data_IF_100752736208
#
_entry.id   IF_100752736208
#
_cell.length_a   1.000
_cell.length_b   1.000
_cell.length_c   1.000
_cell.angle_alpha   90.00
_cell.angle_beta   90.00
_cell.angle_gamma   90.00
#
_symmetry.space_group_name_H-M   'P 1'
#
loop_
_entity.id
_entity.type
_entity.pdbx_description
1 polymer ?
#
# COMPACT_ATOMS: atom_id res chain seq x y z
N UNK A 1 18.06 5.65 29.69
CA UNK A 1 18.35 4.25 28.88
C UNK A 1 17.11 3.12 28.55
N UNK A 2 16.28 3.19 29.02
CA UNK A 2 15.20 1.88 28.50
C UNK A 2 14.74 2.37 26.77
N UNK A 3 14.63 3.69 26.16
CA UNK A 3 14.21 3.70 24.99
C UNK A 3 15.28 3.49 24.05
N UNK A 4 16.39 3.39 24.37
CA UNK A 4 17.72 3.01 23.46
C UNK A 4 17.93 1.60 23.96
N UNK A 5 17.62 0.66 24.17
CA UNK A 5 17.19 -0.82 24.47
C UNK A 5 15.74 -1.28 23.43
N UNK A 6 15.17 0.09 23.71
CA UNK A 6 13.69 -0.65 22.73
C UNK A 6 13.82 -0.52 21.00
N UNK A 7 14.80 0.66 20.91
CA UNK A 7 14.71 0.84 19.51
C UNK A 7 16.02 0.12 18.65
N UNK A 8 17.00 -0.51 19.39
CA UNK A 8 18.00 -1.52 18.90
C UNK A 8 17.40 -2.58 18.99
N UNK A 9 16.22 -2.76 19.65
CA UNK A 9 15.12 -4.10 19.62
C UNK A 9 13.91 -3.70 18.17
N UNK A 10 13.61 -2.82 17.92
CA UNK A 10 13.09 -2.46 16.89
C UNK A 10 13.95 -2.61 15.67
N UNK A 11 15.21 -2.24 15.37
CA UNK A 11 15.91 -2.11 14.30
C UNK A 11 16.08 -3.67 14.02
N UNK A 12 16.72 -4.29 15.12
CA UNK A 12 17.08 -5.91 14.89
C UNK A 12 15.73 -6.26 14.59
N UNK A 13 14.30 -6.37 15.18
CA UNK A 13 13.83 -7.12 14.15
C UNK A 13 13.24 -6.78 13.05
N UNK A 14 13.51 -4.91 12.24
CA UNK A 14 13.72 -4.82 11.11
C UNK A 14 14.37 -5.64 10.41
N UNK A 15 15.59 -6.55 10.38
CA UNK A 15 16.44 -6.92 10.06
C UNK A 15 16.17 -8.28 9.77
N UNK A 16 15.38 -8.56 11.02
CA UNK A 16 14.64 -10.31 11.21
C UNK A 16 13.81 -9.97 10.10
N UNK A 17 12.36 -9.31 9.60
CA UNK A 17 11.49 -9.17 8.78
C UNK A 17 12.05 -9.32 7.79
N UNK A 18 13.39 -8.70 7.23
CA UNK A 18 13.71 -8.44 6.08
C UNK A 18 14.40 -9.85 5.50
N UNK A 19 15.06 -10.68 6.25
CA UNK A 19 15.76 -11.88 5.84
C UNK A 19 14.61 -13.03 5.69
N UNK A 20 13.13 -13.10 6.40
CA UNK A 20 12.85 -13.55 6.52
C UNK A 20 11.66 -13.57 5.13
N UNK A 21 11.12 -12.13 5.06
CA UNK A 21 10.48 -12.15 3.43
C UNK A 21 11.86 -12.26 2.29
N UNK A 22 12.97 -12.11 2.22
CA UNK A 22 13.67 -12.89 1.44
C UNK A 22 13.79 -14.35 1.31
N UNK A 23 13.80 -15.16 2.37
CA UNK A 23 13.72 -16.28 2.49
C UNK A 23 12.28 -17.12 2.14
N UNK A 24 11.21 -16.42 2.61
CA UNK A 24 10.18 -16.66 2.05
C UNK A 24 9.57 -16.13 1.01
N UNK A 25 10.45 -15.71 -0.24
CA UNK A 25 9.50 -15.10 -1.20
C UNK A 25 9.47 -16.27 -2.43
N UNK A 26 9.64 -17.04 -2.31
CA UNK A 26 9.41 -19.13 -3.27
C UNK A 26 9.03 -19.71 -2.68
N UNK A 27 8.41 -19.10 -1.24
CA UNK A 27 7.68 -20.64 -0.68
C UNK A 27 6.17 -19.93 -0.42
N UNK A 28 5.25 -19.91 -0.52
CA UNK A 28 3.67 -19.60 -0.63
C UNK A 28 3.09 -19.92 0.44
N UNK A 29 3.29 -21.15 1.03
CA UNK A 29 2.67 -21.45 2.72
C UNK A 29 4.04 -20.77 3.77
N UNK A 30 4.75 -20.41 3.68
CA UNK A 30 5.92 -19.51 4.84
C UNK A 30 5.07 -18.35 4.36
N UNK A 31 5.22 -17.47 3.63
CA UNK A 31 5.09 -16.50 3.11
C UNK A 31 4.12 -16.02 3.27
N UNK A 32 2.07 -16.70 3.54
CA UNK A 32 0.87 -16.78 3.95
C UNK A 32 0.92 -16.55 5.50
N UNK A 33 2.32 -17.66 6.01
CA UNK A 33 2.30 -17.61 7.92
C UNK A 33 3.17 -16.47 8.20
N UNK A 34 4.31 -15.86 7.26
CA UNK A 34 5.01 -14.65 7.87
C UNK A 34 3.74 -13.30 7.51
N UNK A 35 2.86 -13.46 6.10
CA UNK A 35 2.20 -12.15 6.50
C UNK A 35 1.11 -12.21 7.98
N UNK A 36 0.31 -13.32 8.22
CA UNK A 36 -0.56 -13.78 9.17
C UNK A 36 -0.24 -13.17 10.78
N UNK A 37 1.06 -13.27 10.22
CA UNK A 37 1.91 -12.98 11.83
C UNK A 37 2.25 -11.38 11.85
N UNK A 38 2.93 -10.64 10.82
CA UNK A 38 3.03 -9.13 10.85
C UNK A 38 1.63 -8.97 10.78
N UNK A 39 0.57 -9.11 10.59
CA UNK A 39 -0.97 -8.37 10.56
C UNK A 39 -1.72 -8.44 11.67
N UNK A 40 -1.02 -9.84 12.67
CA UNK A 40 -1.37 -9.57 13.83
C UNK A 40 -0.67 -8.61 15.12
N UNK A 41 0.77 -8.69 14.48
CA UNK A 41 1.46 -7.47 15.01
C UNK A 41 1.08 -6.30 14.85
N UNK A 42 0.44 -6.07 13.67
CA UNK A 42 0.35 -4.82 13.24
C UNK A 42 -1.01 -4.06 14.04
N UNK A 43 -2.19 -5.11 14.09
CA UNK A 43 -3.59 -4.91 14.70
C UNK A 43 -3.26 -4.71 16.46
N UNK A 44 -1.70 -5.17 16.88
CA UNK A 44 -1.59 -4.79 18.56
C UNK A 44 -1.00 -3.36 18.24
N UNK A 45 -0.24 -3.18 17.33
CA UNK A 45 0.15 -1.43 17.36
C UNK A 45 -0.34 -0.84 16.77
N UNK A 46 -1.57 -1.00 15.89
CA UNK A 46 -2.43 -0.23 15.02
C UNK A 46 -3.32 0.59 16.79
N UNK A 47 -3.21 1.86 16.43
CA UNK A 47 -4.14 2.73 17.76
C UNK A 47 -5.94 2.39 16.86
N UNK A 48 -6.58 2.54 18.24
CA UNK A 48 -8.30 2.27 17.58
C UNK A 48 -8.83 3.21 16.66
N UNK A 49 -8.50 4.58 16.68
CA UNK A 49 -8.85 5.21 15.86
C UNK A 49 -8.45 4.71 14.51
N UNK A 50 -6.91 4.72 13.79
CA UNK A 50 -6.74 4.12 12.91
C UNK A 50 -6.97 2.90 12.28
N UNK A 51 -7.95 1.60 13.71
CA UNK A 51 -8.56 0.74 12.82
C UNK A 51 -9.95 0.91 12.59
N UNK A 52 -10.30 2.06 13.32
CA UNK A 52 -11.62 2.41 12.69
C UNK A 52 -11.52 3.58 11.38
N UNK A 53 -10.70 3.87 11.08
CA UNK A 53 -10.44 4.45 10.14
C UNK A 53 -9.99 3.80 8.33
N UNK A 54 -9.33 2.89 9.16
CA UNK A 54 -9.10 1.77 7.99
C UNK A 54 -10.44 1.03 7.65
N UNK A 55 -11.37 0.26 9.03
CA UNK A 55 -12.89 -0.40 8.69
C UNK A 55 -13.36 0.99 7.64
N UNK A 56 -13.23 1.72 7.91
CA UNK A 56 -14.10 2.69 7.14
C UNK A 56 -13.48 2.86 5.60
N UNK A 57 -12.44 3.21 5.50
CA UNK A 57 -11.63 3.49 4.24
C UNK A 57 -11.18 2.64 3.31
N UNK A 58 -10.95 1.43 4.05
CA UNK A 58 -10.69 0.15 3.10
C UNK A 58 -11.45 -0.45 1.41
N UNK A 59 -12.86 -0.36 1.55
CA UNK A 59 -14.11 -0.54 0.63
C UNK A 59 -13.71 0.60 -0.57
N UNK A 60 -13.37 1.92 -0.01
CA UNK A 60 -13.22 2.53 -1.48
C UNK A 60 -11.90 2.33 -2.01
N UNK A 61 -10.94 1.53 -1.79
CA UNK A 61 -9.54 1.15 -2.35
C UNK A 61 -10.50 0.12 -4.11
N UNK A 62 -10.81 -0.58 -3.98
CA UNK A 62 -10.90 -1.33 -4.52
C UNK A 62 -12.17 -0.63 -5.44
N UNK A 63 -13.11 0.17 -5.16
CA UNK A 63 -13.90 0.83 -6.13
C UNK A 63 -12.91 2.02 -6.85
N UNK A 64 -12.38 2.64 -5.89
CA UNK A 64 -11.24 3.38 -6.89
C UNK A 64 -10.72 2.63 -8.06
N UNK A 65 -9.91 1.59 -7.57
CA UNK A 65 -8.96 0.95 -8.66
C UNK A 65 -10.37 0.51 -9.62
N UNK A 66 -11.52 0.12 -9.40
CA UNK A 66 -12.85 -0.29 -10.81
C UNK A 66 -12.87 0.72 -11.95
N UNK A 67 -13.14 1.75 -11.25
CA UNK A 67 -12.79 3.10 -11.43
C UNK A 67 -11.39 3.15 -12.68
N UNK A 68 -11.23 3.47 -11.99
CA UNK A 68 -9.17 3.62 -12.80
C UNK A 68 -9.42 2.62 -14.02
N UNK A 69 -9.65 1.22 -14.06
CA UNK A 69 -9.60 0.48 -14.86
C UNK A 69 -10.33 0.20 -15.62
N UNK A 70 -11.85 0.75 -15.36
CA UNK A 70 -13.07 1.49 -16.84
C UNK A 70 -12.53 2.43 -17.53
N UNK A 71 -12.10 3.72 -16.79
CA UNK A 71 -11.41 4.36 -17.74
C UNK A 71 -10.20 4.40 -18.09
N UNK A 72 -9.55 3.12 -18.01
CA UNK A 72 -8.63 2.91 -19.20
C UNK A 72 -7.05 3.28 -18.68
N UNK A 73 -7.22 4.18 -17.37
CA UNK A 73 -6.13 4.31 -16.74
C UNK A 73 -5.16 3.57 -16.42
N UNK A 74 -5.31 2.62 -15.50
CA UNK A 74 -4.16 1.49 -15.78
C UNK A 74 -3.73 0.98 -16.90
N UNK A 75 -4.58 0.75 -18.28
CA UNK A 75 -4.05 0.45 -19.52
C UNK A 75 -3.08 0.82 -20.07
N UNK A 76 -3.77 2.86 -19.77
CA UNK A 76 -2.61 3.65 -20.55
C UNK A 76 -1.04 3.61 -20.19
N UNK A 77 -1.27 3.56 -18.64
CA UNK A 77 -0.24 3.86 -17.63
C UNK A 77 0.95 2.63 -18.10
N UNK A 78 0.79 1.13 -18.37
CA UNK A 78 1.35 0.31 -18.76
C UNK A 78 1.80 -0.11 -19.64
N UNK A 79 0.95 0.80 -20.59
CA UNK A 79 1.13 1.37 -22.49
C UNK A 79 2.49 2.15 -22.16
N UNK A 80 2.14 3.53 -21.65
CA UNK A 80 3.09 3.84 -21.92
C UNK A 80 4.78 3.86 -21.04
N UNK A 81 4.47 2.93 -20.20
CA UNK A 81 6.02 2.77 -20.05
C UNK A 81 6.66 4.14 -19.12
N UNK A 82 6.31 5.23 -18.82
CA UNK A 82 6.87 6.30 -17.69
C UNK A 82 5.63 6.87 -17.34
N UNK A 83 6.24 7.73 -16.17
CA UNK A 83 5.08 8.72 -15.35
C UNK A 83 4.10 9.69 -16.20
N UNK A 84 3.16 9.60 -16.26
CA UNK A 84 2.30 10.49 -16.57
C UNK A 84 1.31 11.91 -15.51
N UNK A 85 1.15 12.46 -16.26
CA UNK A 85 0.61 13.75 -14.88
C UNK A 85 -1.32 13.02 -15.30
N UNK A 86 -1.69 14.08 -14.08
CA UNK A 86 -3.00 13.23 -14.14
C UNK A 86 -3.81 14.22 -15.20
N UNK A 87 -3.28 15.38 -16.08
CA UNK A 87 -3.29 16.14 -17.26
C UNK A 87 -3.57 15.38 -18.48
N UNK A 88 -2.23 14.64 -19.07
CA UNK A 88 -2.10 13.74 -19.77
C UNK A 88 -3.05 12.34 -19.99
N UNK A 89 -3.46 12.13 -18.84
CA UNK A 89 -4.15 10.66 -18.51
C UNK A 89 -5.47 11.57 -18.73
N UNK A 90 -5.68 12.41 -18.24
CA UNK A 90 -7.25 12.99 -18.82
C UNK A 90 -7.82 12.78 -19.67
N UNK A 91 -6.64 13.77 -20.55
CA UNK A 91 -6.65 13.61 -22.39
C UNK A 91 -6.70 12.65 -23.18
N UNK A 92 -5.93 11.33 -22.75
CA UNK A 92 -5.88 10.18 -22.96
C UNK A 92 -7.01 8.96 -23.24
N UNK A 93 -7.32 9.50 -21.87
CA UNK A 93 -8.19 8.08 -20.84
C UNK A 93 -10.29 9.46 -20.56
N UNK A 94 -10.41 10.20 -20.90
CA UNK A 94 -11.66 10.84 -21.30
C UNK A 94 -12.10 11.33 -19.93
N UNK A 95 -11.22 10.95 -19.07
CA UNK A 95 -11.98 11.20 -17.26
C UNK A 95 -11.11 12.88 -16.76
N UNK A 96 -11.95 13.07 -16.40
CA UNK A 96 -11.92 14.35 -15.62
C UNK A 96 -10.57 14.41 -14.61
N UNK A 97 -10.04 15.30 -15.16
CA UNK A 97 -8.71 15.48 -14.55
C UNK A 97 -8.52 15.81 -13.42
N UNK A 98 -9.78 16.46 -12.29
CA UNK A 98 -10.08 16.52 -10.88
C UNK A 98 -10.44 15.29 -10.60
N UNK A 99 -10.73 14.07 -10.94
CA UNK A 99 -11.46 13.00 -10.55
C UNK A 99 -10.20 12.48 -10.65
N UNK A 100 -9.14 11.77 -11.61
CA UNK A 100 -7.80 11.49 -11.56
C UNK A 100 -6.87 12.21 -10.40
N UNK A 101 -6.80 13.41 -10.18
CA UNK A 101 -5.86 14.46 -9.66
C UNK A 101 -6.07 13.92 -8.44
N UNK A 102 -7.47 13.64 -7.63
CA UNK A 102 -7.75 13.34 -6.58
C UNK A 102 -7.12 12.03 -5.86
N UNK A 103 -6.78 11.30 -6.86
CA UNK A 103 -6.23 9.60 -6.62
C UNK A 103 -4.26 10.18 -5.89
N UNK A 104 -4.40 11.40 -5.89
CA UNK A 104 -2.76 11.94 -5.58
C UNK A 104 -3.21 11.86 -3.94
N UNK A 105 -2.51 10.51 -3.73
CA UNK A 105 -2.18 10.55 -2.04
C UNK A 105 -0.81 11.73 -1.82
N UNK A 106 -1.17 12.19 -1.37
CA UNK A 106 -0.59 13.25 -0.44
C UNK A 106 0.60 12.72 0.51
N UNK A 107 1.76 12.61 0.16
CA UNK A 107 2.59 12.09 1.08
C UNK A 107 2.27 12.71 2.87
N UNK A 108 2.23 12.32 4.07
CA UNK A 108 2.19 13.09 5.24
C UNK A 108 3.87 13.11 5.02
#
# INVERSE_FOLDING_TARGET
MSSIKLDQKIDQLSHELQALCAESKQNETSRKKLMDVVMRANAQLEAPVETVWRMIMSPHAPAALMVLIRMGVVTDLVKAGKPKTAQELSESCGGDELLIGTFRIKPK
#
